data_IF_360400169984
#
_entry.id   IF_360400169984
#
_cell.length_a   1.000
_cell.length_b   1.000
_cell.length_c   1.000
_cell.angle_alpha   90.00
_cell.angle_beta   90.00
_cell.angle_gamma   90.00
#
_symmetry.space_group_name_H-M   'P 1'
#
loop_
_entity.id
_entity.type
_entity.pdbx_description
1 polymer ?
#
# COMPACT_ATOMS: atom_id res chain seq x y z
N UNK A 1 0.79 -15.42 15.47
CA UNK A 1 0.15 -14.65 15.27
C UNK A 1 0.50 -13.58 14.93
N UNK A 2 0.12 -12.41 13.77
CA UNK A 2 1.00 -11.33 13.15
C UNK A 2 1.60 -9.84 14.21
N UNK A 3 0.47 -10.47 15.19
CA UNK A 3 0.57 -9.53 16.20
C UNK A 3 2.33 -9.64 17.51
N UNK A 4 2.32 -10.72 17.42
CA UNK A 4 3.40 -11.09 17.85
C UNK A 4 5.30 -10.80 16.99
N UNK A 5 4.95 -10.57 15.96
CA UNK A 5 5.64 -10.28 15.13
C UNK A 5 6.54 -9.00 14.52
N UNK A 6 7.67 -8.96 14.18
CA UNK A 6 8.19 -7.44 14.31
C UNK A 6 9.01 -7.70 12.68
N UNK A 7 8.35 -7.69 11.27
CA UNK A 7 8.74 -7.54 10.23
C UNK A 7 9.23 -6.61 9.92
N UNK A 8 10.69 -7.16 9.40
CA UNK A 8 11.85 -6.02 8.51
C UNK A 8 11.12 -5.18 7.61
N UNK A 9 10.51 -6.20 6.79
CA UNK A 9 9.93 -5.73 5.60
C UNK A 9 8.76 -6.53 5.72
N UNK A 10 7.34 -5.89 4.51
CA UNK A 10 6.30 -6.08 4.59
C UNK A 10 6.02 -5.63 3.15
N UNK A 11 5.02 -6.51 2.36
CA UNK A 11 4.87 -6.38 1.07
C UNK A 11 3.16 -6.40 1.11
N UNK A 12 2.93 -5.16 1.28
CA UNK A 12 1.33 -5.77 0.79
C UNK A 12 0.72 -4.59 -0.84
N UNK A 13 -0.36 -5.80 -1.35
CA UNK A 13 -0.74 -5.15 -2.53
C UNK A 13 -2.09 -4.07 -2.65
N UNK A 14 -2.59 -3.17 -3.19
CA UNK A 14 -3.56 -2.65 -3.41
C UNK A 14 -4.50 -2.81 -4.76
N UNK A 15 -5.46 -2.55 -4.25
CA UNK A 15 -6.95 -2.70 -5.29
C UNK A 15 -6.91 -0.95 -5.85
N UNK A 16 -6.70 0.05 -5.58
CA UNK A 16 -6.75 1.17 -5.92
C UNK A 16 -5.37 2.35 -5.23
N UNK A 17 -5.35 2.96 -5.83
CA UNK A 17 -4.16 4.02 -5.41
C UNK A 17 -4.76 5.31 -6.32
N UNK A 18 -4.61 6.61 -4.59
CA UNK A 18 -4.65 7.69 -5.13
C UNK A 18 -4.43 8.48 -4.07
N UNK A 19 -3.69 9.45 -4.88
CA UNK A 19 -2.96 10.21 -4.08
C UNK A 19 -3.47 11.50 -2.72
N UNK A 20 -5.20 11.73 -3.42
CA UNK A 20 -6.09 12.30 -2.21
C UNK A 20 -6.58 11.34 -1.20
N UNK A 21 -6.81 9.96 -1.73
CA UNK A 21 -7.49 8.79 -1.04
C UNK A 21 -6.58 8.10 -0.86
N UNK A 22 -5.44 7.79 -0.84
CA UNK A 22 -4.51 6.64 -0.44
C UNK A 22 -4.71 5.32 -0.66
N UNK A 23 -3.75 4.66 -0.26
CA UNK A 23 -4.23 3.10 -0.94
C UNK A 23 -5.35 2.29 -0.26
N UNK A 24 -6.21 1.77 -1.28
CA UNK A 24 -7.26 1.33 -1.10
C UNK A 24 -7.34 0.04 -1.30
N UNK A 25 -8.28 -1.36 -0.55
CA UNK A 25 -8.19 -2.50 -0.82
C UNK A 25 -10.07 -2.70 -1.10
N UNK A 26 -10.38 -3.70 -1.62
CA UNK A 26 -11.72 -4.57 -2.42
C UNK A 26 -12.16 -5.29 -0.89
N UNK A 27 -11.71 -6.18 -0.54
CA UNK A 27 -11.76 -7.09 0.41
C UNK A 27 -12.00 -6.76 2.14
N UNK A 28 -12.90 -6.28 3.13
CA UNK A 28 -12.78 -5.30 4.44
C UNK A 28 -12.22 -6.63 5.34
N UNK A 29 -12.48 -8.01 4.78
CA UNK A 29 -12.19 -9.02 5.18
C UNK A 29 -10.94 -9.43 6.10
N UNK A 30 -10.32 -8.42 4.63
CA UNK A 30 -8.41 -8.83 4.56
C UNK A 30 -8.04 -7.63 5.52
N UNK A 31 -8.57 -6.70 4.73
CA UNK A 31 -7.92 -5.21 5.56
C UNK A 31 -7.51 -5.48 7.05
N UNK A 32 -7.86 -5.93 7.95
CA UNK A 32 -7.24 -6.07 9.39
C UNK A 32 -6.20 -6.85 9.18
N UNK A 33 -6.04 -8.04 8.36
CA UNK A 33 -4.38 -8.62 8.32
C UNK A 33 -3.43 -7.40 7.92
N UNK A 34 -4.23 -6.83 6.63
CA UNK A 34 -3.18 -5.86 6.17
C UNK A 34 -2.48 -4.70 7.21
N UNK A 35 -3.79 -4.21 7.71
CA UNK A 35 -3.46 -3.12 8.79
C UNK A 35 -2.64 -3.42 10.18
N UNK A 36 -2.75 -4.61 10.26
CA UNK A 36 -1.80 -4.92 11.27
C UNK A 36 -0.06 -5.45 10.51
N UNK A 37 -0.14 -6.23 9.37
CA UNK A 37 0.75 -5.90 8.73
C UNK A 37 1.49 -4.66 9.39
N UNK A 38 0.62 -3.62 8.19
CA UNK A 38 1.24 -2.07 8.57
C UNK A 38 1.69 -1.34 9.62
N UNK A 39 1.17 -1.77 11.00
CA UNK A 39 1.28 -1.76 12.11
C UNK A 39 2.79 -1.82 12.52
N UNK A 40 3.48 -3.73 12.03
CA UNK A 40 4.18 -4.14 12.86
C UNK A 40 5.83 -3.84 11.44
N UNK A 41 5.39 -3.39 10.48
CA UNK A 41 6.45 -3.65 9.61
C UNK A 41 7.46 -2.86 9.71
N UNK A 42 8.54 -3.01 9.38
CA UNK A 42 9.43 -1.61 10.06
C UNK A 42 9.47 -0.86 8.13
N UNK A 43 9.68 -1.89 7.37
CA UNK A 43 10.02 -1.16 6.04
C UNK A 43 8.24 -1.84 4.99
N UNK A 44 7.83 -0.90 4.52
CA UNK A 44 6.34 -1.14 3.90
C UNK A 44 6.35 -0.77 2.26
N UNK A 45 6.11 -1.59 1.41
CA UNK A 45 6.35 -1.51 0.56
C UNK A 45 5.26 -2.38 -0.27
N UNK A 46 4.52 -1.16 -0.98
CA UNK A 46 3.06 -1.38 -2.17
C UNK A 46 3.51 -1.80 -2.73
N UNK A 47 2.80 -2.77 -3.45
CA UNK A 47 2.82 -3.39 -4.83
C UNK A 47 1.49 -3.15 -5.42
N UNK A 48 1.72 -2.50 -6.51
CA UNK A 48 0.58 -1.80 -7.33
C UNK A 48 0.59 -2.12 -8.49
N UNK A 49 -0.76 -2.96 -9.26
CA UNK A 49 -0.22 -2.51 -11.23
C UNK A 49 -1.03 -1.44 -10.98
N UNK A 50 -0.22 -1.13 -12.63
CA UNK A 50 0.31 0.45 -12.67
C UNK A 50 -1.66 1.12 -12.96
N UNK A 51 -2.56 0.04 -13.91
CA UNK A 51 -3.93 0.08 -13.84
C UNK A 51 -4.47 0.50 -12.53
N UNK A 52 -3.83 0.62 -11.28
CA UNK A 52 -4.63 0.53 -10.48
C UNK A 52 -4.06 1.94 -9.45
N UNK A 53 -3.41 2.96 -10.46
CA UNK A 53 -3.36 4.64 -9.99
C UNK A 53 -4.52 4.98 -10.59
N UNK A 54 -4.54 6.26 -9.82
CA UNK A 54 -6.04 7.16 -9.67
C UNK A 54 -7.28 6.16 -9.58
N UNK A 55 -7.26 4.43 -8.84
CA UNK A 55 -8.11 4.20 -8.73
C UNK A 55 -8.88 4.00 -7.36
N UNK A 56 -9.92 4.55 -6.61
CA UNK A 56 -10.58 3.70 -5.84
C UNK A 56 -10.80 2.76 -5.35
N UNK A 57 -10.75 1.76 -4.69
CA UNK A 57 -11.50 0.66 -3.98
C UNK A 57 -12.55 1.18 -2.62
N UNK A 58 -13.56 0.38 -2.25
CA UNK A 58 -14.49 0.65 -1.10
C UNK A 58 -13.89 0.79 0.27
N UNK A 59 -12.52 0.18 0.58
CA UNK A 59 -12.30 0.19 2.10
C UNK A 59 -10.68 1.10 1.85
N UNK A 60 -10.35 2.17 2.88
CA UNK A 60 -8.75 2.96 2.94
C UNK A 60 -8.06 1.86 3.44
N UNK A 61 -6.80 1.86 3.26
CA UNK A 61 -5.88 1.05 3.90
C UNK A 61 -5.38 1.93 4.93
N UNK A 62 -4.52 2.69 3.92
CA UNK A 62 -3.33 3.85 4.33
C UNK A 62 -3.27 4.89 3.87
N UNK A 63 -2.89 6.25 3.86
CA UNK A 63 -2.14 6.88 3.02
C UNK A 63 -0.65 6.52 2.29
N UNK A 64 -0.86 6.99 1.51
CA UNK A 64 0.34 6.66 0.31
C UNK A 64 1.71 7.11 0.83
N UNK A 65 1.58 8.37 1.55
CA UNK A 65 3.01 8.41 2.57
C UNK A 65 3.47 7.62 3.79
N UNK A 66 2.44 6.39 4.05
CA UNK A 66 2.36 5.38 4.77
C UNK A 66 3.21 4.56 4.61
N UNK A 67 3.96 4.15 2.97
CA UNK A 67 4.67 3.06 2.77
C UNK A 67 6.05 3.88 1.97
N UNK A 68 7.35 3.12 2.54
CA UNK A 68 8.71 3.49 1.85
C UNK A 68 9.12 3.48 0.55
N UNK A 69 8.47 2.17 -0.01
CA UNK A 69 8.80 1.59 -1.44
C UNK A 69 7.79 1.60 -2.36
N UNK A 70 7.40 2.30 -3.36
CA UNK A 70 6.17 1.96 -4.39
C UNK A 70 6.67 0.84 -5.35
N UNK A 71 6.30 -0.06 -6.21
CA UNK A 71 6.45 -0.81 -6.84
C UNK A 71 5.11 -1.29 -7.53
N UNK A 72 5.66 -1.16 -9.18
CA UNK A 72 4.58 -1.65 -10.51
C UNK A 72 5.25 -2.12 -11.26
N UNK A 73 4.20 -2.47 -12.01
CA UNK A 73 4.68 -3.43 -13.34
C UNK A 73 4.78 -2.93 -14.85
N UNK A 74 5.03 -1.36 -14.45
CA UNK A 74 4.94 -0.72 -15.32
C UNK A 74 5.68 1.17 -14.50
N UNK A 75 6.70 1.74 -15.28
CA UNK A 75 6.95 2.96 -14.44
C UNK A 75 5.96 3.55 -14.40
N UNK A 76 6.13 4.33 -12.79
CA UNK A 76 4.79 4.81 -12.22
C UNK A 76 4.34 6.12 -13.15
N UNK A 77 2.99 6.15 -12.72
CA UNK A 77 2.51 8.14 -13.56
C UNK A 77 3.82 8.99 -12.15
N UNK A 78 4.19 10.13 -13.26
CA UNK A 78 4.27 11.11 -12.78
C UNK A 78 4.64 11.50 -11.35
N UNK A 79 3.03 12.15 -11.33
CA UNK A 79 2.44 12.53 -9.95
C UNK A 79 2.93 11.44 -8.96
N UNK A 80 2.98 9.84 -8.99
CA UNK A 80 3.64 9.12 -7.96
C UNK A 80 4.98 9.06 -7.80
N UNK A 81 5.74 9.51 -8.40
CA UNK A 81 7.01 9.64 -8.69
C UNK A 81 7.72 9.88 -7.58
N UNK A 82 7.04 11.06 -6.51
CA UNK A 82 7.47 11.93 -5.46
C UNK A 82 6.85 11.55 -3.93
N UNK A 83 6.38 10.41 -4.18
CA UNK A 83 5.77 9.84 -3.25
C UNK A 83 6.75 9.20 -2.20
N UNK A 84 7.47 8.45 -2.84
CA UNK A 84 7.91 6.89 -2.26
C UNK A 84 9.55 6.97 -3.15
N UNK A 85 10.84 7.59 -2.51
CA UNK A 85 12.37 7.30 -2.47
C UNK A 85 12.58 6.77 -1.81
N UNK A 86 13.57 5.61 -2.34
CA UNK A 86 14.37 4.86 -2.08
C UNK A 86 15.19 4.83 -0.84
#
# INVERSE_FOLDING_TARGET
PLDSLNPRKIFISASGVHDHFGVSWFNPEDLATKRKAMARGLRKILLARHALFDEVASASLAPLSAFDVLISDRPLPADYVTHCRN
#
